data_IF_111065655493
#
_entry.id   IF_111065655493
#
_cell.length_a   1.000
_cell.length_b   1.000
_cell.length_c   1.000
_cell.angle_alpha   90.00
_cell.angle_beta   90.00
_cell.angle_gamma   90.00
#
_symmetry.space_group_name_H-M   'P 1'
#
loop_
_entity.id
_entity.type
_entity.pdbx_description
1 polymer ?
#
# COMPACT_ATOMS: atom_id res chain seq x y z
N UNK A 1 67.56 -13.64 40.38
CA UNK A 1 66.34 -14.80 40.51
C UNK A 1 65.43 -13.98 40.03
N UNK A 2 64.94 -13.83 39.19
CA UNK A 2 63.68 -12.78 38.22
C UNK A 2 62.48 -13.62 38.75
N UNK A 3 61.72 -12.31 39.10
CA UNK A 3 60.27 -13.59 39.30
C UNK A 3 59.43 -12.38 38.13
N UNK A 4 59.11 -13.34 37.16
CA UNK A 4 58.36 -12.59 35.97
C UNK A 4 56.45 -12.50 36.38
N UNK A 5 56.31 -11.50 36.45
CA UNK A 5 54.72 -11.49 36.77
C UNK A 5 53.86 -11.17 35.15
N UNK A 6 52.74 -12.27 34.97
CA UNK A 6 52.29 -12.78 33.76
C UNK A 6 50.87 -11.46 33.84
N UNK A 7 50.97 -10.51 33.39
CA UNK A 7 49.61 -9.68 33.66
C UNK A 7 48.69 -10.78 32.13
N UNK A 8 47.74 -10.86 33.21
CA UNK A 8 46.51 -11.64 32.11
C UNK A 8 45.76 -10.22 31.32
N UNK A 9 46.06 -9.81 30.57
CA UNK A 9 44.94 -8.61 30.24
C UNK A 9 43.23 -8.86 29.80
N UNK A 10 42.51 -8.59 30.21
CA UNK A 10 40.82 -9.46 30.15
C UNK A 10 40.24 -8.90 29.14
N UNK A 11 40.16 -9.13 28.08
CA UNK A 11 39.32 -8.79 26.93
C UNK A 11 37.96 -8.33 27.36
N UNK A 12 37.55 -7.31 27.51
CA UNK A 12 35.88 -6.90 28.30
C UNK A 12 35.27 -6.83 26.48
N UNK A 13 34.72 -8.15 26.05
CA UNK A 13 33.84 -8.27 24.63
C UNK A 13 32.46 -7.09 25.23
N UNK A 14 32.45 -5.56 24.66
CA UNK A 14 31.49 -4.91 24.60
C UNK A 14 30.20 -5.40 23.35
N UNK A 15 29.09 -5.93 23.86
CA UNK A 15 28.78 -6.66 23.27
C UNK A 15 27.16 -4.91 23.17
N UNK A 16 27.69 -4.49 21.90
CA UNK A 16 26.69 -3.26 21.06
C UNK A 16 25.55 -4.30 20.66
N UNK A 17 24.22 -3.79 21.77
CA UNK A 17 23.24 -3.37 21.62
C UNK A 17 22.58 -2.74 20.23
N UNK A 18 22.23 -3.38 19.65
CA UNK A 18 21.65 -2.49 18.31
C UNK A 18 20.36 -2.23 18.83
N UNK A 19 20.12 -1.66 18.70
CA UNK A 19 18.69 -1.01 18.99
C UNK A 19 17.60 -1.57 17.71
N UNK A 20 16.85 -2.55 18.20
CA UNK A 20 15.64 -2.68 16.80
C UNK A 20 14.69 -1.75 16.82
N UNK A 21 15.01 -0.78 15.50
CA UNK A 21 14.81 0.72 15.09
C UNK A 21 13.04 -0.12 14.90
N UNK A 22 12.42 1.02 15.54
CA UNK A 22 10.83 0.67 15.24
C UNK A 22 10.92 1.21 13.48
N UNK A 23 10.24 0.51 12.77
CA UNK A 23 9.72 0.38 11.58
C UNK A 23 8.89 1.76 11.37
N UNK A 24 8.96 2.62 10.90
CA UNK A 24 8.67 4.15 10.49
C UNK A 24 7.01 3.56 10.44
N UNK A 25 5.76 4.15 10.91
CA UNK A 25 4.31 4.93 11.60
C UNK A 25 4.06 4.39 9.45
N UNK A 26 4.30 5.05 8.63
CA UNK A 26 4.01 4.99 7.31
C UNK A 26 4.33 3.60 6.82
N UNK A 27 5.27 2.79 7.26
CA UNK A 27 5.45 1.31 6.47
C UNK A 27 4.60 0.33 6.97
N UNK A 28 4.10 0.99 8.66
CA UNK A 28 2.71 -0.43 9.42
C UNK A 28 1.17 0.24 8.54
N UNK A 29 1.52 1.51 8.05
CA UNK A 29 0.05 1.98 7.20
C UNK A 29 0.19 1.48 6.08
N UNK A 30 1.00 1.12 5.40
CA UNK A 30 0.93 0.69 4.53
C UNK A 30 0.42 -0.76 4.27
N UNK A 31 1.20 -2.12 5.24
CA UNK A 31 1.30 -2.99 5.64
C UNK A 31 -0.12 -3.50 6.09
N UNK A 32 -0.98 -2.48 6.89
CA UNK A 32 -2.62 -2.58 6.86
C UNK A 32 -3.70 -2.66 5.81
N UNK A 33 -3.24 -1.70 4.87
CA UNK A 33 -4.26 -1.42 4.23
C UNK A 33 -3.98 -3.06 2.90
N UNK A 34 -2.55 -3.20 2.29
CA UNK A 34 -1.72 -4.20 1.79
C UNK A 34 -2.61 -5.37 2.47
N UNK A 35 -2.56 -5.77 3.89
CA UNK A 35 -3.59 -6.90 4.42
C UNK A 35 -4.95 -7.39 4.17
N UNK A 36 -5.68 -5.95 3.99
CA UNK A 36 -6.96 -5.94 3.47
C UNK A 36 -7.46 -5.78 2.09
N UNK A 37 -6.10 -5.70 1.29
CA UNK A 37 -6.36 -6.07 -0.01
C UNK A 37 -6.17 -7.47 -0.14
N UNK A 38 -5.51 -8.29 0.29
CA UNK A 38 -5.10 -9.41 0.00
C UNK A 38 -6.26 -10.33 0.66
N UNK A 39 -7.13 -9.82 1.51
CA UNK A 39 -8.69 -10.55 2.23
C UNK A 39 -9.49 -9.91 1.44
N UNK A 40 -9.40 -8.85 0.51
CA UNK A 40 -10.41 -8.32 -0.07
C UNK A 40 -11.14 -7.55 0.48
N UNK A 41 -11.19 -7.22 1.53
CA UNK A 41 -11.93 -5.83 2.18
C UNK A 41 -11.99 -4.72 1.86
N UNK A 42 -10.61 -4.52 1.10
CA UNK A 42 -10.34 -2.72 0.41
C UNK A 42 -9.96 -3.45 -1.31
N UNK A 43 -10.35 -2.68 -2.06
CA UNK A 43 -10.27 -3.10 -3.40
C UNK A 43 -10.27 -1.36 -4.71
N UNK A 44 -9.53 -1.69 -5.55
CA UNK A 44 -9.68 -0.40 -6.33
C UNK A 44 -10.81 -0.37 -7.24
N UNK A 45 -11.07 0.65 -7.35
CA UNK A 45 -12.40 0.94 -8.13
C UNK A 45 -12.45 1.84 -9.51
N UNK A 46 -13.14 2.04 -10.35
CA UNK A 46 -13.05 2.63 -11.67
C UNK A 46 -12.94 3.96 -11.85
N UNK A 47 -12.80 4.58 -10.52
CA UNK A 47 -12.16 6.61 -10.84
C UNK A 47 -10.92 6.34 -9.83
N UNK A 48 -10.33 5.29 -10.01
CA UNK A 48 -8.87 4.98 -9.35
C UNK A 48 -8.54 5.64 -7.84
N UNK A 49 -9.50 5.55 -6.96
CA UNK A 49 -9.56 5.27 -5.95
C UNK A 49 -9.93 3.79 -5.20
N UNK A 50 -9.51 4.02 -3.59
CA UNK A 50 -9.69 3.24 -2.86
C UNK A 50 -11.27 2.57 -2.70
N UNK A 51 -11.92 1.74 -2.47
CA UNK A 51 -12.96 1.06 -1.84
C UNK A 51 -13.05 0.22 -1.10
N UNK A 52 -14.18 0.25 -0.22
CA UNK A 52 -14.32 -0.78 0.94
C UNK A 52 -15.63 -1.77 0.16
N UNK A 53 -15.00 -2.85 0.10
CA UNK A 53 -15.62 -4.24 -0.85
C UNK A 53 -16.62 -5.03 0.83
N UNK A 54 -16.24 -4.78 1.95
CA UNK A 54 -16.32 -4.77 2.92
C UNK A 54 -16.19 -4.17 4.54
N UNK A 55 -17.05 -4.15 5.13
CA UNK A 55 -17.03 -3.34 6.81
C UNK A 55 -15.49 -3.33 6.79
N UNK A 56 -14.77 -2.06 7.13
CA UNK A 56 -13.73 -1.81 7.40
C UNK A 56 -13.41 -1.84 8.83
N UNK A 57 -12.27 -1.91 9.86
CA UNK A 57 -11.99 -1.11 11.10
C UNK A 57 -11.78 0.13 10.65
N UNK A 58 -12.16 0.91 12.04
CA UNK A 58 -11.85 2.16 12.14
C UNK A 58 -10.33 2.54 11.54
N UNK A 59 -9.36 1.62 12.05
CA UNK A 59 -8.22 1.46 11.93
C UNK A 59 -7.83 1.92 10.06
N UNK A 60 -8.28 0.71 9.41
CA UNK A 60 -8.30 0.91 8.25
C UNK A 60 -9.12 1.74 7.32
N UNK A 61 -10.33 2.08 7.91
CA UNK A 61 -10.65 3.75 7.32
C UNK A 61 -9.74 4.60 7.26
N UNK A 62 -9.57 5.05 8.31
CA UNK A 62 -8.15 6.19 8.26
C UNK A 62 -7.62 5.72 7.48
N UNK A 63 -6.70 4.58 7.03
CA UNK A 63 -5.46 4.02 6.04
C UNK A 63 -6.17 4.34 5.18
N UNK A 64 -7.08 3.94 4.31
CA UNK A 64 -7.81 3.98 3.26
C UNK A 64 -8.01 5.37 2.94
N UNK A 65 -8.63 6.52 3.53
CA UNK A 65 -8.88 8.02 3.53
C UNK A 65 -7.54 8.51 3.11
N UNK A 66 -6.87 7.80 4.61
CA UNK A 66 -5.21 9.20 3.98
C UNK A 66 -4.85 8.77 2.50
N UNK A 67 -4.91 7.40 1.81
CA UNK A 67 -4.60 6.90 0.48
C UNK A 67 -5.03 7.83 -0.74
N UNK A 68 -6.70 8.24 -0.36
CA UNK A 68 -7.30 8.37 -1.35
C UNK A 68 -7.19 10.10 -1.00
N UNK A 69 -6.89 11.01 -0.18
CA UNK A 69 -6.66 11.79 -0.04
C UNK A 69 -4.85 12.37 -0.90
N UNK A 70 -4.43 11.32 -0.59
CA UNK A 70 -3.03 11.74 -1.59
C UNK A 70 -2.98 11.78 -2.95
N UNK A 71 -3.60 10.43 -3.30
CA UNK A 71 -3.96 10.56 -4.67
C UNK A 71 -5.19 11.16 -5.19
N UNK A 72 -6.03 11.74 -4.41
CA UNK A 72 -7.02 13.22 -5.04
C UNK A 72 -5.74 14.42 -5.29
N UNK A 73 -4.70 14.68 -4.37
CA UNK A 73 -3.93 15.32 -4.68
C UNK A 73 -2.64 15.00 -5.55
N UNK A 74 -2.61 14.24 -6.12
CA UNK A 74 -1.88 13.69 -7.36
C UNK A 74 -2.61 14.16 -8.76
N UNK A 75 -3.75 13.55 -8.57
CA UNK A 75 -4.57 13.47 -9.63
C UNK A 75 -4.69 14.79 -9.92
N UNK A 76 -5.47 16.17 -8.86
CA UNK A 76 -5.27 17.64 -9.08
C UNK A 76 -4.28 18.03 -9.63
N UNK A 77 -3.09 17.88 -9.21
CA UNK A 77 -2.14 18.04 -10.01
C UNK A 77 -1.67 17.97 -11.07
N UNK A 78 -2.23 16.75 -11.54
CA UNK A 78 -1.76 16.03 -13.21
C UNK A 78 -2.91 16.53 -13.82
N UNK A 79 -4.03 17.15 -13.56
CA UNK A 79 -5.12 17.78 -13.92
C UNK A 79 -4.57 18.72 -14.47
N UNK A 80 -4.34 19.93 -13.73
CA UNK A 80 -3.60 21.34 -14.18
C UNK A 80 -2.73 21.30 -15.04
N UNK A 81 -1.61 20.25 -15.30
CA UNK A 81 -0.56 20.28 -16.13
C UNK A 81 -0.85 19.67 -17.31
N UNK A 82 -1.84 18.92 -17.61
CA UNK A 82 -2.66 18.03 -18.68
C UNK A 82 -3.85 19.18 -19.14
N UNK A 83 -4.25 19.99 -18.73
CA UNK A 83 -5.34 20.56 -18.91
C UNK A 83 -6.86 19.62 -19.24
N UNK A 84 -6.81 18.97 -18.33
CA UNK A 84 -7.85 18.20 -17.92
C UNK A 84 -8.34 18.07 -16.68
N UNK A 85 -9.66 17.57 -16.06
CA UNK A 85 -10.35 17.02 -14.94
C UNK A 85 -9.51 16.52 -14.24
N UNK A 86 -9.19 16.41 -12.77
CA UNK A 86 -8.86 15.70 -11.98
C UNK A 86 -9.42 14.23 -11.82
N UNK A 87 -10.85 14.10 -12.48
CA UNK A 87 -11.22 12.58 -12.49
C UNK A 87 -11.30 11.91 -13.92
N UNK A 88 -10.82 12.80 -15.09
CA UNK A 88 -10.75 12.21 -16.49
C UNK A 88 -8.80 11.52 -15.79
N UNK A 89 -8.34 12.23 -15.05
CA UNK A 89 -6.85 11.50 -14.51
C UNK A 89 -7.17 10.18 -13.88
N UNK A 90 -8.20 10.44 -12.38
CA UNK A 90 -8.49 9.28 -11.70
C UNK A 90 -8.82 8.21 -12.58
N UNK A 91 -9.52 8.34 -13.56
CA UNK A 91 -10.04 6.99 -14.81
C UNK A 91 -9.21 6.34 -15.02
N UNK A 92 -8.05 7.81 -15.80
CA UNK A 92 -6.58 7.13 -16.63
C UNK A 92 -5.97 6.49 -15.18
N UNK A 93 -6.12 6.40 -14.59
CA UNK A 93 -5.17 5.36 -13.21
C UNK A 93 -5.60 4.16 -12.89
N UNK A 94 -7.13 4.49 -13.24
CA UNK A 94 -7.86 3.87 -12.78
C UNK A 94 -7.09 1.97 -13.68
N UNK A 95 -6.94 2.60 -14.86
CA UNK A 95 -6.81 1.56 -15.79
C UNK A 95 -5.33 0.75 -15.82
N UNK A 96 -4.37 1.41 -14.91
CA UNK A 96 -3.09 0.88 -14.41
C UNK A 96 -3.15 0.48 -13.08
N UNK A 97 -4.42 0.49 -12.14
CA UNK A 97 -4.14 0.04 -10.85
C UNK A 97 -5.07 -0.93 -11.02
N UNK A 98 -6.22 -1.42 -12.03
CA UNK A 98 -6.95 -2.27 -12.47
C UNK A 98 -6.14 -3.45 -12.81
N UNK A 99 -4.94 -3.43 -13.61
CA UNK A 99 -3.47 -4.19 -13.99
C UNK A 99 -3.40 -4.63 -12.90
N UNK A 100 -2.51 -4.27 -11.92
CA UNK A 100 -2.06 -4.46 -10.66
C UNK A 100 -2.91 -5.45 -9.51
N UNK A 101 -3.94 -5.63 -9.68
CA UNK A 101 -5.71 -6.15 -8.91
C UNK A 101 -5.25 -7.93 -8.88
N UNK A 102 -4.68 -8.87 -7.67
CA UNK A 102 -4.24 -9.83 -7.73
C UNK A 102 -5.36 -10.36 -7.50
N UNK A 103 -4.62 -12.27 -7.90
CA UNK A 103 -5.62 -12.81 -7.32
C UNK A 103 -6.38 -13.18 -5.98
N UNK A 104 -7.32 -12.92 -5.70
CA UNK A 104 -8.60 -12.68 -4.09
C UNK A 104 -8.20 -11.43 -3.77
N UNK A 105 -8.02 -10.20 -4.56
CA UNK A 105 -8.24 -8.74 -4.48
C UNK A 105 -9.45 -8.53 -4.73
N UNK A 106 -10.20 -7.46 -4.07
CA UNK A 106 -11.74 -6.59 -4.66
C UNK A 106 -11.45 -6.04 -5.56
N UNK A 107 -12.21 -5.87 -6.84
CA UNK A 107 -12.52 -4.67 -7.37
C UNK A 107 -14.01 -4.00 -7.69
N UNK A 108 -13.89 -2.76 -8.16
CA UNK A 108 -15.54 -2.48 -8.55
C UNK A 108 -15.25 -1.78 -10.40
N UNK A 109 -15.81 -2.18 -11.05
CA UNK A 109 -15.81 -1.54 -12.05
C UNK A 109 -17.16 -0.48 -12.22
N UNK A 110 -17.71 0.32 -13.39
CA UNK A 110 -18.40 1.46 -13.77
C UNK A 110 -19.39 1.17 -13.34
N UNK A 111 -20.31 -0.50 -13.15
CA UNK A 111 -21.25 -0.34 -12.81
C UNK A 111 -21.52 -0.72 -10.98
N UNK A 112 -20.43 -0.20 -10.60
CA UNK A 112 -20.79 0.42 -9.34
C UNK A 112 -20.77 -1.66 -8.43
N UNK A 113 -20.30 -2.73 -8.81
CA UNK A 113 -20.57 -4.06 -8.03
C UNK A 113 -19.09 -4.42 -7.94
N UNK A 114 -18.89 -4.83 -6.59
CA UNK A 114 -17.86 -5.13 -5.95
C UNK A 114 -18.06 -6.90 -6.58
N UNK A 115 -16.15 -7.02 -6.91
CA UNK A 115 -15.72 -8.30 -7.65
C UNK A 115 -14.44 -9.09 -6.52
N UNK A 116 -14.27 -9.98 -7.10
CA UNK A 116 -12.83 -10.23 -6.33
C UNK A 116 -11.98 -10.90 -7.82
N UNK A 117 -11.08 -10.94 -7.87
CA UNK A 117 -10.08 -11.62 -8.97
C UNK A 117 -10.39 -13.26 -8.47
N UNK A 118 -10.63 -14.23 -9.08
CA UNK A 118 -10.38 -15.06 -9.06
C UNK A 118 -9.37 -15.73 -9.76
N UNK A 119 -8.84 -17.03 -9.22
CA UNK A 119 -7.37 -17.75 -10.09
C UNK A 119 -7.67 -18.18 -11.86
N UNK A 120 -6.66 -18.12 -12.16
CA UNK A 120 -6.67 -17.83 -13.71
C UNK A 120 -7.57 -16.92 -14.47
N UNK A 121 -8.25 -15.71 -13.69
CA UNK A 121 -8.70 -14.59 -14.64
C UNK A 121 -7.67 -13.59 -15.22
N UNK A 122 -8.10 -13.35 -15.89
CA UNK A 122 -7.13 -11.55 -16.01
C UNK A 122 -7.43 -10.83 -15.30
N UNK A 123 -6.09 -9.90 -15.08
CA UNK A 123 -6.45 -8.77 -13.95
C UNK A 123 -7.94 -7.88 -14.96
N UNK A 124 -8.40 -7.03 -13.78
CA UNK A 124 -9.45 -6.49 -14.58
C UNK A 124 -9.13 -5.63 -15.50
N UNK A 125 -10.41 -4.99 -16.54
CA UNK A 125 -10.16 -4.43 -17.16
C UNK A 125 -11.35 -3.41 -17.15
N UNK A 126 -11.55 -2.13 -17.02
CA UNK A 126 -12.43 -1.63 -17.00
C UNK A 126 -12.88 -1.09 -18.67
N UNK A 127 -14.10 -0.97 -19.45
CA UNK A 127 -14.20 -0.91 -20.71
C UNK A 127 -13.66 0.17 -21.63
N UNK A 128 -13.68 1.45 -20.42
CA UNK A 128 -13.11 2.72 -21.17
C UNK A 128 -11.48 2.73 -21.22
N UNK A 129 -11.00 1.59 -20.94
CA UNK A 129 -9.28 1.61 -20.70
C UNK A 129 -8.69 0.81 -22.51
N UNK A 130 -8.09 1.80 -23.12
CA UNK A 130 -7.52 1.30 -24.16
C UNK A 130 -6.64 0.60 -24.30
#
# INVERSE_FOLDING_TARGET
MACMVLRLAGFALAILAVPLGSAPAIAQTSALVASARASGVVGERFDGYLGFAAAPSGALRVQVDATNIRRRALYGSLAVRRSVTPQDVGITAACQLMLRVAVGEAYMLSDGVWRRRGPGQPAPRPDYCA
#
